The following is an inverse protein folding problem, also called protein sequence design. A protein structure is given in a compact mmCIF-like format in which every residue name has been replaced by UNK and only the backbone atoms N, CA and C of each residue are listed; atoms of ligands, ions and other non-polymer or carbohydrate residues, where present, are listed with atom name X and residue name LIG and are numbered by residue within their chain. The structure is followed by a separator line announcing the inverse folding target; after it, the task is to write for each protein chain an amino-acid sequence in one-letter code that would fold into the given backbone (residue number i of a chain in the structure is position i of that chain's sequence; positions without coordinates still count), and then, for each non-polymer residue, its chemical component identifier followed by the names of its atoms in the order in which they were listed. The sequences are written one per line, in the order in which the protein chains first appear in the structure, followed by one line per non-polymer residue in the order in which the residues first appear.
data_IF_210519152145
#
_entry.id   IF_210519152145
#
_cell.length_a   1.000
_cell.length_b   1.000
_cell.length_c   1.000
_cell.angle_alpha   90.00
_cell.angle_beta   90.00
_cell.angle_gamma   90.00
#
_symmetry.space_group_name_H-M   'P 1'
#
loop_
_entity.id
_entity.type
_entity.pdbx_description
1 polymer ?
#
# COMPACT_ATOMS: atom_id res chain seq x y z
N UNK A 1 -3.30 25.93 2.69
CA UNK A 1 -2.93 25.53 2.33
C UNK A 1 -2.87 24.80 1.45
N UNK A 2 -2.92 24.93 1.19
CA UNK A 2 -2.59 24.16 0.28
C UNK A 2 -2.04 23.59 -0.06
N UNK A 3 -1.01 23.43 0.28
CA UNK A 3 -0.38 22.63 -0.04
C UNK A 3 -0.45 21.33 0.54
N UNK A 4 -1.91 20.87 1.16
CA UNK A 4 -2.36 19.63 1.52
C UNK A 4 -3.30 19.65 -0.04
N UNK A 5 -2.75 18.29 -0.60
CA UNK A 5 -3.22 17.74 -1.55
C UNK A 5 -4.84 17.15 -1.20
N UNK A 6 -6.04 17.44 -1.48
CA UNK A 6 -7.48 16.54 -1.70
C UNK A 6 -6.93 15.33 -2.70
N UNK A 7 -7.14 14.51 -1.55
CA UNK A 7 -7.99 13.36 -1.94
C UNK A 7 -8.47 12.52 -2.23
N UNK A 8 -9.44 11.82 -3.19
CA UNK A 8 -10.54 11.99 -3.45
C UNK A 8 -10.97 10.26 -2.64
N UNK A 9 -9.81 9.83 -2.10
CA UNK A 9 -10.18 8.19 -1.48
C UNK A 9 -8.43 7.66 -1.13
N UNK A 10 -8.11 6.80 -0.84
CA UNK A 10 -7.47 6.40 0.34
C UNK A 10 -7.19 4.76 -0.74
N UNK A 11 -5.53 4.63 -0.32
CA UNK A 11 -5.22 3.21 -0.59
C UNK A 11 -5.29 2.37 0.28
N UNK A 12 -5.63 1.13 0.03
CA UNK A 12 -6.07 0.39 0.86
C UNK A 12 -4.86 -0.52 0.52
N UNK A 13 -4.23 -1.57 1.71
CA UNK A 13 -3.28 -2.11 1.85
C UNK A 13 -3.27 -3.74 2.06
N UNK A 14 -4.68 -3.72 2.90
CA UNK A 14 -4.99 -5.29 3.21
C UNK A 14 -4.75 -6.58 2.24
N UNK A 15 -4.74 -6.54 1.28
CA UNK A 15 -4.24 -7.36 0.25
C UNK A 15 -3.00 -7.69 0.62
N UNK A 16 -1.97 -6.70 0.76
CA UNK A 16 -0.66 -7.36 0.91
C UNK A 16 -0.28 -7.86 1.97
N UNK A 17 -0.90 -6.84 3.45
CA UNK A 17 -0.70 -8.12 4.39
C UNK A 17 -1.28 -9.39 4.47
N UNK A 18 -2.39 -9.64 3.88
CA UNK A 18 -2.65 -11.05 3.40
C UNK A 18 -1.74 -11.79 2.73
N UNK A 19 -1.24 -11.59 1.77
CA UNK A 19 -0.19 -11.30 0.70
C UNK A 19 1.17 -12.40 1.71
N UNK A 20 1.66 -11.01 2.56
CA UNK A 20 3.06 -11.12 3.40
C UNK A 20 2.35 -12.70 4.20
N UNK A 21 1.26 -12.80 4.89
CA UNK A 21 1.00 -13.80 5.70
C UNK A 21 0.80 -15.14 5.37
N UNK A 22 0.55 -15.08 4.09
CA UNK A 22 0.35 -16.78 2.89
C UNK A 22 1.88 -16.89 2.44
N UNK A 23 2.98 -16.09 2.33
CA UNK A 23 3.85 -16.18 1.94
C UNK A 23 5.00 -16.54 2.89
N UNK A 24 4.48 -15.70 4.59
CA UNK A 24 5.29 -16.00 5.63
C UNK A 24 6.64 -14.63 5.32
N UNK A 25 6.11 -13.91 5.23
CA UNK A 25 6.89 -12.58 5.22
C UNK A 25 6.12 -11.61 6.36
N UNK A 26 7.18 -11.02 6.66
CA UNK A 26 6.98 -10.34 8.47
C UNK A 26 7.31 -8.70 7.70
N UNK A 27 6.73 -7.81 8.48
CA UNK A 27 7.02 -6.15 8.42
C UNK A 27 8.87 -5.97 8.61
N UNK A 28 8.92 -7.03 9.59
CA UNK A 28 10.43 -6.99 9.77
C UNK A 28 11.76 -7.30 8.84
N UNK A 29 10.73 -8.49 8.17
CA UNK A 29 11.91 -8.89 7.26
C UNK A 29 11.75 -7.99 5.66
N UNK A 30 10.53 -6.79 5.45
CA UNK A 30 10.50 -6.19 4.77
C UNK A 30 11.23 -4.77 5.21
N UNK A 31 11.80 -4.23 6.67
CA UNK A 31 12.71 -3.58 6.66
C UNK A 31 13.80 -4.29 6.59
N UNK A 32 14.94 -5.31 7.06
CA UNK A 32 16.13 -5.76 7.13
C UNK A 32 16.13 -6.83 5.82
N UNK A 33 15.03 -7.09 5.20
CA UNK A 33 15.61 -8.22 3.99
C UNK A 33 15.52 -6.97 2.74
N UNK A 34 14.56 -6.53 2.24
CA UNK A 34 14.23 -5.35 1.64
C UNK A 34 14.57 -3.97 1.43
N UNK A 35 15.32 -3.93 2.90
CA UNK A 35 15.81 -2.52 3.09
C UNK A 35 14.42 -1.08 2.70
N UNK A 36 12.94 -1.81 3.14
CA UNK A 36 12.42 -0.76 3.01
C UNK A 36 12.85 0.22 4.47
N UNK A 37 12.50 1.43 4.17
CA UNK A 37 12.31 2.52 5.50
C UNK A 37 11.44 2.54 6.38
N UNK A 38 11.61 2.36 7.82
CA UNK A 38 10.64 2.44 9.16
C UNK A 38 9.61 3.00 8.16
N UNK A 39 9.60 4.06 7.91
CA UNK A 39 8.62 5.00 7.91
C UNK A 39 8.09 4.96 6.67
N UNK A 40 8.37 4.07 5.62
CA UNK A 40 7.55 3.61 4.51
C UNK A 40 6.93 2.97 5.15
N UNK A 41 7.35 2.16 6.20
CA UNK A 41 6.47 0.29 6.49
C UNK A 41 5.35 1.06 7.36
N UNK A 42 5.64 1.95 8.42
CA UNK A 42 4.26 2.82 8.88
C UNK A 42 3.27 3.93 8.32
N UNK A 43 3.66 4.25 6.65
CA UNK A 43 2.63 4.87 5.94
C UNK A 43 2.17 3.31 5.21
N UNK A 44 2.32 2.58 4.88
CA UNK A 44 1.94 1.44 4.66
C UNK A 44 0.45 0.66 5.93
N UNK A 45 0.79 0.31 6.61
CA UNK A 45 -0.16 0.25 7.57
C UNK A 45 -1.05 1.63 8.16
N UNK A 46 -0.53 2.64 8.05
CA UNK A 46 -1.68 3.67 7.95
C UNK A 46 -2.51 4.02 6.93
N UNK A 47 -1.98 3.66 5.90
CA UNK A 47 -3.03 3.22 4.70
C UNK A 47 -2.60 4.51 4.38
N UNK A 48 -1.52 5.05 4.06
CA UNK A 48 -0.69 6.22 3.37
C UNK A 48 -0.44 6.11 2.16
N UNK A 49 -0.08 7.04 0.97
CA UNK A 49 0.74 7.26 -0.12
C UNK A 49 2.00 6.56 0.30
N UNK A 50 2.12 6.01 -0.91
CA UNK A 50 4.14 5.52 -0.93
C UNK A 50 4.76 5.54 -2.13
N UNK A 51 5.78 5.29 -2.03
CA UNK A 51 6.18 5.82 -3.71
C UNK A 51 6.63 4.27 -4.66
N UNK A 52 6.07 4.73 -6.33
CA UNK A 52 5.88 3.66 -6.36
C UNK A 52 7.33 2.65 -6.36
N UNK A 53 8.66 3.26 -6.37
CA UNK A 53 9.27 2.38 -5.79
C UNK A 53 9.42 1.40 -5.05
N UNK A 54 8.90 1.48 -3.83
CA UNK A 54 8.47 0.95 -2.86
C UNK A 54 7.41 -0.32 -3.24
N UNK A 55 6.76 0.09 -3.81
CA UNK A 55 5.81 -1.01 -4.86
C UNK A 55 6.63 -1.66 -5.61
N UNK A 56 7.72 -1.55 -6.61
CA UNK A 56 8.59 -2.48 -7.06
C UNK A 56 8.83 -3.42 -6.50
N UNK A 57 9.90 -2.57 -5.16
CA UNK A 57 10.22 -3.76 -3.98
C UNK A 57 9.24 -4.89 -3.94
N UNK A 58 8.36 -4.13 -3.56
CA UNK A 58 6.68 -5.14 -2.93
C UNK A 58 6.85 -6.37 -3.99
N UNK A 59 6.61 -5.89 -5.11
CA UNK A 59 5.99 -6.89 -6.06
C UNK A 59 7.20 -7.62 -6.35
N UNK A 60 8.13 -7.79 -6.08
CA UNK A 60 9.69 -8.41 -6.63
C UNK A 60 9.50 -9.24 -4.88
N UNK A 61 9.10 -8.63 -3.96
CA UNK A 61 9.64 -9.39 -3.19
C UNK A 61 8.51 -10.39 -2.67
N UNK A 62 7.50 -10.13 -3.13
CA UNK A 62 6.12 -11.19 -2.87
C UNK A 62 5.48 -11.37 -4.42
N UNK A 63 6.29 -11.40 -5.02
CA UNK A 63 6.15 -11.98 -6.39
C UNK A 63 4.90 -11.82 -7.39
N UNK A 64 4.50 -10.53 -7.27
CA UNK A 64 3.30 -10.35 -7.77
C UNK A 64 3.09 -8.93 -8.63
N UNK A 65 1.88 -8.54 -8.61
CA UNK A 65 1.42 -7.01 -9.19
C UNK A 65 0.92 -6.02 -8.31
N UNK A 66 1.17 -4.69 -8.67
CA UNK A 66 0.57 -3.47 -7.80
C UNK A 66 -1.20 -4.12 -7.13
N UNK A 67 -1.99 -4.68 -8.22
CA UNK A 67 -3.18 -4.65 -7.97
C UNK A 67 -2.77 -6.09 -7.21
N UNK A 68 -2.45 -7.06 -6.96
CA UNK A 68 -2.09 -8.02 -5.77
C UNK A 68 -1.94 -7.08 -4.12
N UNK A 69 -1.62 -6.32 -4.09
CA UNK A 69 -1.15 -5.44 -2.96
C UNK A 69 -1.69 -4.31 -2.63
N UNK A 70 -2.62 -3.88 -3.32
CA UNK A 70 -3.36 -2.31 -2.94
C UNK A 70 -4.46 -1.90 -3.92
N UNK A 71 -5.15 -1.17 -3.52
CA UNK A 71 -6.67 -1.18 -4.18
C UNK A 71 -7.07 0.05 -3.48
N UNK A 72 -7.62 0.88 -4.57
CA UNK A 72 -8.12 2.01 -4.22
C UNK A 72 -9.63 2.06 -3.73
N UNK A 73 -10.02 2.89 -2.80
CA UNK A 73 -10.99 3.19 -1.63
C UNK A 73 -11.53 4.34 -1.26
N UNK A 74 -12.41 4.53 -2.45
CA UNK A 74 -13.37 6.13 -2.76
C UNK A 74 -13.88 6.54 -0.95
N UNK A 75 -13.16 7.87 -1.30
CA UNK A 75 -14.11 8.41 -0.05
C UNK A 75 -15.84 8.64 0.29
N UNK A 76 -16.54 8.65 -1.53
CA UNK A 76 -18.12 8.76 -1.45
C UNK A 76 -18.27 7.44 -2.20
N UNK A 77 -18.04 6.18 -1.60
CA UNK A 77 -18.27 4.57 -2.58
C UNK A 77 -19.86 4.68 -3.10
N UNK A 78 -20.44 5.82 -2.60
CA UNK A 78 -22.18 5.34 -2.61
C UNK A 78 -22.87 6.45 -3.34
N UNK A 79 -21.62 7.23 -4.44
CA UNK A 79 -22.00 8.10 -5.19
C UNK A 79 -22.60 7.27 -6.73
N UNK A 80 -24.16 7.64 -6.61
CA UNK A 80 -24.20 6.47 -8.04
C UNK A 80 -24.15 7.35 -9.54
N UNK A 81 -23.27 8.46 -9.23
CA UNK A 81 -22.82 9.20 -10.42
C UNK A 81 -21.50 9.18 -10.28
N UNK A 82 -20.60 8.45 -9.63
CA UNK A 82 -19.54 7.96 -10.03
C UNK A 82 -19.11 6.64 -11.01
N UNK A 83 -20.09 6.20 -11.47
CA UNK A 83 -20.59 4.57 -12.50
C UNK A 83 -19.87 5.27 -13.28
#
# INVERSE_FOLDING_TARGET
MPKERYLPGKINYEKLFSLMNIKGIKKTNLRNDYKIHPTTIQKIVAGETINTDTIVILCDALNCQPGDIMEYIPDAPDNPDQQ
#
